data_IF_407297669746
#
_entry.id   IF_407297669746
#
_cell.length_a   1.000
_cell.length_b   1.000
_cell.length_c   1.000
_cell.angle_alpha   90.00
_cell.angle_beta   90.00
_cell.angle_gamma   90.00
#
_symmetry.space_group_name_H-M   'P 1'
#
loop_
_entity.id
_entity.type
_entity.pdbx_description
1 polymer ?
#
# COMPACT_ATOMS: atom_id res chain seq x y z
N UNK A 1 -3.42 -15.09 -19.74
CA UNK A 1 -3.93 -15.58 -18.37
C UNK A 1 -3.05 -15.34 -17.68
N UNK A 2 -3.68 -13.90 -16.64
CA UNK A 2 -2.96 -12.97 -16.11
C UNK A 2 -2.86 -14.42 -14.64
N UNK A 3 -1.27 -14.05 -14.34
CA UNK A 3 -0.95 -14.56 -13.47
C UNK A 3 -1.28 -13.88 -12.36
N UNK A 4 -1.45 -14.35 -11.30
CA UNK A 4 -1.72 -14.03 -9.81
C UNK A 4 -0.62 -13.00 -9.61
N UNK A 5 -0.86 -11.70 -8.77
CA UNK A 5 0.39 -11.18 -8.19
C UNK A 5 1.23 -11.84 -6.75
N UNK A 6 2.56 -12.38 -7.26
CA UNK A 6 3.35 -12.79 -6.09
C UNK A 6 2.93 -12.31 -4.47
N UNK A 7 2.42 -13.00 -3.68
CA UNK A 7 2.43 -12.50 -2.36
C UNK A 7 3.62 -11.58 -2.50
N UNK A 8 3.19 -10.67 -1.58
CA UNK A 8 4.16 -9.44 -0.70
C UNK A 8 5.10 -10.48 0.48
N UNK A 9 6.38 -10.66 0.09
CA UNK A 9 7.14 -10.80 1.20
C UNK A 9 8.16 -10.13 1.51
N UNK A 10 8.30 -9.43 2.70
CA UNK A 10 7.19 -10.06 3.84
C UNK A 10 5.95 -9.32 3.62
N UNK A 11 4.90 -9.73 3.92
CA UNK A 11 3.65 -9.40 3.94
C UNK A 11 3.50 -7.84 4.93
N UNK A 12 2.25 -7.18 4.35
CA UNK A 12 2.10 -5.53 5.36
C UNK A 12 2.18 -5.81 6.79
N UNK A 13 0.95 -6.67 7.07
CA UNK A 13 0.30 -7.08 8.52
C UNK A 13 0.32 -8.50 8.83
N UNK A 14 1.23 -8.19 10.50
CA UNK A 14 1.64 -9.46 10.75
C UNK A 14 -0.05 -9.60 11.28
N UNK A 15 -0.22 -10.98 11.61
CA UNK A 15 -1.37 -11.46 12.86
C UNK A 15 -0.78 -11.46 14.04
N UNK A 16 -1.52 -11.04 15.02
CA UNK A 16 -1.06 -10.97 16.42
C UNK A 16 -2.47 -12.14 16.92
N UNK A 17 -1.85 -13.21 16.88
CA UNK A 17 -2.38 -14.47 17.54
C UNK A 17 -3.08 -14.46 19.33
N UNK A 18 -4.19 -14.55 19.26
CA UNK A 18 -4.43 -14.60 20.48
C UNK A 18 -4.10 -15.78 21.26
N UNK A 19 -3.82 -15.97 22.79
CA UNK A 19 -3.65 -16.82 23.88
C UNK A 19 -4.70 -17.87 23.61
N UNK A 20 -4.09 -19.58 23.27
CA UNK A 20 -4.63 -20.39 23.46
C UNK A 20 -5.65 -20.63 21.68
N UNK A 21 -5.17 -19.46 20.58
CA UNK A 21 -5.93 -19.94 19.71
C UNK A 21 -4.44 -20.77 19.19
N UNK A 22 -4.82 -22.01 17.82
CA UNK A 22 -3.97 -22.30 16.64
C UNK A 22 -3.16 -21.27 16.07
N UNK A 23 -2.19 -21.82 15.63
CA UNK A 23 -0.91 -21.12 15.16
C UNK A 23 -1.31 -21.21 13.58
N UNK A 24 -1.82 -20.02 13.21
CA UNK A 24 -2.18 -20.02 11.64
C UNK A 24 -1.49 -20.21 10.28
N UNK A 25 -1.83 -20.44 9.53
CA UNK A 25 -0.63 -20.63 8.23
C UNK A 25 -0.46 -19.61 7.62
N UNK A 26 0.57 -19.09 6.79
CA UNK A 26 0.82 -18.19 6.16
C UNK A 26 0.20 -18.03 5.34
N UNK A 27 -0.70 -18.77 4.63
CA UNK A 27 -1.51 -18.82 3.38
C UNK A 27 -2.97 -18.29 4.03
N UNK A 28 -3.30 -18.72 4.93
CA UNK A 28 -4.28 -18.24 6.17
C UNK A 28 -4.23 -16.61 6.26
N UNK A 29 -3.06 -16.17 6.72
CA UNK A 29 -2.55 -14.77 7.50
C UNK A 29 -2.37 -14.28 5.45
N UNK A 30 -2.04 -14.17 5.10
CA UNK A 30 -1.77 -13.83 3.20
C UNK A 30 -3.63 -13.61 2.84
N UNK A 31 -4.31 -14.50 3.11
CA UNK A 31 -5.37 -14.45 2.32
C UNK A 31 -6.51 -13.77 3.10
N UNK A 32 -6.08 -13.01 4.57
CA UNK A 32 -7.38 -12.24 5.47
C UNK A 32 -6.69 -10.87 6.32
N UNK A 33 -5.53 -10.73 5.43
CA UNK A 33 -4.93 -9.40 5.90
C UNK A 33 -6.17 -8.24 5.81
N UNK A 34 -5.59 -7.86 7.49
CA UNK A 34 -6.53 -7.14 8.17
C UNK A 34 -8.15 -7.07 8.27
N UNK A 35 -8.89 -8.08 7.91
CA UNK A 35 -9.53 -8.89 8.58
C UNK A 35 -10.24 -9.19 10.11
N UNK A 36 -11.07 -8.49 10.63
CA UNK A 36 -11.41 -8.46 11.98
C UNK A 36 -12.41 -9.46 12.00
N UNK A 37 -12.17 -10.25 13.54
CA UNK A 37 -13.07 -10.98 13.50
C UNK A 37 -14.31 -10.78 14.22
N UNK A 38 -15.45 -10.54 14.04
CA UNK A 38 -16.44 -10.80 14.90
C UNK A 38 -16.39 -10.75 16.26
N UNK A 39 -17.08 -9.98 17.11
CA UNK A 39 -17.29 -10.18 19.04
C UNK A 39 -17.87 -11.85 18.54
N UNK A 40 -17.00 -12.29 19.93
CA UNK A 40 -17.05 -14.07 20.06
C UNK A 40 -16.65 -14.86 19.17
N UNK A 41 -16.22 -14.47 18.10
CA UNK A 41 -15.81 -15.20 16.90
C UNK A 41 -14.26 -16.40 17.56
N UNK A 42 -14.32 -17.56 17.28
CA UNK A 42 -13.03 -18.92 17.53
C UNK A 42 -12.43 -19.42 15.91
N UNK A 43 -11.47 -19.46 16.03
CA UNK A 43 -11.22 -19.94 14.28
C UNK A 43 -11.38 -21.84 14.35
N UNK A 44 -11.40 -22.25 15.52
CA UNK A 44 -11.81 -23.46 16.04
C UNK A 44 -12.57 -23.83 16.76
N UNK A 45 -13.70 -24.75 17.00
CA UNK A 45 -14.95 -25.37 18.38
C UNK A 45 -13.72 -25.80 19.41
N UNK A 46 -14.35 -25.06 20.52
CA UNK A 46 -13.79 -25.26 21.50
C UNK A 46 -12.16 -24.13 22.27
N UNK A 47 -12.24 -23.21 21.33
CA UNK A 47 -10.96 -22.29 21.63
C UNK A 47 -12.13 -21.03 22.39
N UNK A 48 -11.15 -20.42 23.29
CA UNK A 48 -12.00 -19.14 23.53
C UNK A 48 -11.88 -18.07 22.83
N UNK A 49 -13.04 -17.27 23.04
CA UNK A 49 -13.36 -16.26 21.91
C UNK A 49 -11.71 -14.92 22.55
N UNK A 50 -11.13 -14.01 21.73
CA UNK A 50 -10.06 -13.51 21.94
C UNK A 50 -10.11 -12.18 22.93
N UNK A 51 -9.18 -11.80 24.21
CA UNK A 51 -9.59 -10.87 24.81
C UNK A 51 -9.99 -9.81 24.15
N UNK A 52 -10.87 -9.23 24.92
CA UNK A 52 -12.04 -7.44 24.83
C UNK A 52 -10.58 -6.83 24.48
N UNK A 53 -10.84 -5.85 23.24
CA UNK A 53 -9.78 -5.06 22.65
C UNK A 53 -8.58 -5.85 22.34
N UNK A 54 -8.65 -6.95 22.08
CA UNK A 54 -7.35 -7.63 21.37
C UNK A 54 -7.45 -7.16 19.60
N UNK A 55 -5.80 -7.02 19.76
CA UNK A 55 -6.08 -6.08 18.44
C UNK A 55 -4.97 -7.25 17.08
N UNK A 56 -5.77 -7.65 16.42
CA UNK A 56 -5.47 -8.66 15.65
C UNK A 56 -4.03 -8.56 14.64
N UNK A 57 -4.28 -7.36 14.16
CA UNK A 57 -3.67 -6.81 13.47
C UNK A 57 -2.44 -5.53 13.58
N UNK A 58 -0.84 -5.77 12.93
CA UNK A 58 0.27 -5.09 13.73
C UNK A 58 0.44 -4.67 12.38
N UNK A 59 1.16 -3.61 12.09
CA UNK A 59 2.06 -3.06 10.47
C UNK A 59 3.61 -4.06 10.73
N UNK A 60 3.51 -4.89 9.91
CA UNK A 60 5.00 -5.62 10.04
C UNK A 60 5.69 -4.19 9.63
N UNK A 61 7.03 -4.30 10.25
CA UNK A 61 7.65 -3.36 9.69
C UNK A 61 8.80 -2.92 8.83
N UNK A 62 8.97 -4.31 8.42
CA UNK A 62 9.81 -4.44 6.62
C UNK A 62 8.40 -4.61 5.34
N UNK A 63 7.41 -4.99 5.98
CA UNK A 63 6.27 -5.22 4.45
C UNK A 63 5.80 -3.75 4.59
N UNK A 64 5.05 -3.60 5.97
CA UNK A 64 4.69 -2.51 5.53
C UNK A 64 5.33 -1.04 4.76
N UNK A 65 6.19 -1.10 5.18
CA UNK A 65 7.91 -0.04 4.54
C UNK A 65 7.45 -0.39 3.31
N UNK A 66 8.02 -1.61 2.78
CA UNK A 66 7.76 -2.14 1.10
C UNK A 66 6.62 -1.98 0.45
N UNK A 67 4.90 -2.36 1.34
CA UNK A 67 3.83 -2.20 0.46
C UNK A 67 3.65 -0.24 0.12
N UNK A 68 4.34 0.41 1.42
CA UNK A 68 3.43 1.83 1.58
C UNK A 68 4.72 2.28 0.58
N UNK A 69 5.92 2.04 0.48
CA UNK A 69 6.97 2.31 -0.48
C UNK A 69 6.50 2.44 -2.39
N UNK A 70 6.08 0.93 -2.54
CA UNK A 70 5.71 0.86 -3.93
C UNK A 70 3.67 1.51 -4.20
N UNK A 71 3.53 1.93 -3.49
CA UNK A 71 2.16 2.11 -3.31
C UNK A 71 2.40 3.99 -3.48
N UNK A 72 3.15 4.53 -2.72
CA UNK A 72 3.87 6.03 -2.73
C UNK A 72 4.13 6.52 -3.56
N UNK A 73 5.38 5.59 -4.49
CA UNK A 73 6.49 6.00 -5.38
C UNK A 73 5.97 6.90 -6.12
N UNK A 74 5.00 6.69 -6.89
CA UNK A 74 4.59 7.40 -7.97
C UNK A 74 4.07 9.00 -7.26
N UNK A 75 3.30 9.24 -6.33
CA UNK A 75 3.11 10.40 -5.58
C UNK A 75 4.33 11.18 -5.45
N UNK A 76 5.17 10.61 -4.40
CA UNK A 76 6.65 11.02 -4.04
C UNK A 76 7.68 11.91 -5.73
N UNK A 77 7.43 11.22 -6.30
CA UNK A 77 7.99 11.69 -7.87
C UNK A 77 7.53 12.37 -8.10
N UNK A 78 5.91 12.51 -7.94
CA UNK A 78 5.13 14.24 -8.45
C UNK A 78 5.00 15.16 -7.88
N UNK A 79 5.95 14.90 -6.98
CA UNK A 79 6.15 15.58 -5.70
C UNK A 79 7.43 16.60 -5.52
N UNK A 80 8.15 15.73 -5.77
CA UNK A 80 9.97 15.37 -6.33
C UNK A 80 9.91 16.71 -7.60
N UNK A 81 9.03 16.17 -9.02
CA UNK A 81 8.80 17.43 -9.63
C UNK A 81 8.45 18.95 -9.67
N UNK A 82 7.59 18.67 -8.22
CA UNK A 82 6.74 20.00 -8.52
C UNK A 82 7.47 20.99 -7.22
N UNK A 83 8.54 19.96 -6.94
CA UNK A 83 9.82 20.82 -5.96
C UNK A 83 10.83 21.52 -7.15
N UNK A 84 11.57 20.52 -8.24
CA UNK A 84 11.87 20.77 -9.10
C UNK A 84 11.69 22.11 -10.24
N UNK A 85 10.22 22.00 -10.16
CA UNK A 85 9.58 23.05 -11.20
C UNK A 85 10.15 24.44 -10.42
N UNK A 86 9.64 24.38 -9.20
CA UNK A 86 9.27 26.03 -8.10
C UNK A 86 10.81 26.35 -7.83
N UNK A 87 11.74 25.19 -7.81
CA UNK A 87 13.39 25.43 -7.32
C UNK A 87 13.80 26.06 -8.70
N UNK A 88 13.83 25.59 -10.02
CA UNK A 88 13.92 25.76 -11.26
C UNK A 88 13.86 27.63 -11.53
N UNK A 89 12.08 27.72 -11.22
CA UNK A 89 11.24 28.77 -11.46
C UNK A 89 11.73 30.30 -10.64
N UNK A 90 12.28 29.88 -9.47
CA UNK A 90 12.83 30.73 -8.32
C UNK A 90 14.34 31.18 -8.70
N UNK A 91 15.44 29.96 -8.89
CA UNK A 91 16.17 30.36 -9.46
C UNK A 91 16.53 31.55 -11.35
N UNK A 92 15.78 31.02 -11.94
CA UNK A 92 15.80 31.72 -13.24
C UNK A 92 14.78 33.19 -12.50
N UNK A 93 14.01 33.52 -12.17
CA UNK A 93 13.43 34.44 -11.81
C UNK A 93 14.56 35.42 -10.83
N UNK A 94 15.76 34.90 -9.85
CA UNK A 94 16.34 35.70 -9.55
C UNK A 94 17.47 36.23 -10.85
N UNK A 95 18.16 34.92 -11.91
CA UNK A 95 18.85 34.99 -12.65
C UNK A 95 18.33 36.25 -13.72
N UNK A 96 16.86 36.07 -13.69
CA UNK A 96 15.94 36.97 -14.81
C UNK A 96 16.03 38.11 -14.01
N UNK A 97 15.74 38.42 -13.05
CA UNK A 97 15.70 40.01 -12.48
C UNK A 97 16.82 40.67 -12.91
N UNK A 98 18.29 40.05 -13.23
CA UNK A 98 19.39 40.69 -13.57
C UNK A 98 19.46 41.10 -14.87
N UNK A 99 18.26 40.78 -15.71
CA UNK A 99 18.31 41.04 -17.52
C UNK A 99 16.64 41.08 -17.71
N UNK A 100 16.23 42.46 -17.27
CA UNK A 100 15.05 43.59 -18.65
C UNK A 100 14.13 43.03 -19.00
N UNK A 101 13.03 43.27 -18.55
CA UNK A 101 11.50 43.45 -19.42
C UNK A 101 11.59 42.62 -20.69
N UNK A 102 11.50 41.24 -20.22
CA UNK A 102 10.69 40.15 -21.41
C UNK A 102 9.88 39.07 -21.70
N UNK A 103 9.35 39.18 -22.01
CA UNK A 103 8.24 37.62 -22.10
C UNK A 103 8.08 36.32 -21.18
N UNK A 104 10.00 36.43 -20.87
CA UNK A 104 10.46 35.47 -20.23
C UNK A 104 9.82 35.63 -18.11
N UNK A 105 9.48 36.96 -18.16
CA UNK A 105 9.38 37.64 -16.52
C UNK A 105 7.70 36.03 -16.81
N UNK A 106 6.91 36.38 -17.37
CA UNK A 106 5.65 35.93 -17.10
C UNK A 106 5.54 34.72 -16.84
N UNK A 107 6.32 33.65 -17.40
CA UNK A 107 6.56 31.80 -17.66
C UNK A 107 7.11 31.94 -16.05
N UNK A 108 8.10 33.02 -15.52
CA UNK A 108 8.77 32.56 -14.17
C UNK A 108 7.98 33.09 -12.85
N UNK A 109 6.96 33.52 -12.92
CA UNK A 109 5.78 34.47 -11.98
C UNK A 109 4.89 32.58 -12.18
N UNK A 110 4.39 32.46 -13.93
CA UNK A 110 3.77 30.98 -13.98
C UNK A 110 4.60 29.77 -12.77
N UNK A 111 5.85 29.84 -12.79
CA UNK A 111 6.42 28.72 -12.45
C UNK A 111 6.52 28.57 -11.12
N UNK A 112 6.71 29.88 -10.42
CA UNK A 112 6.40 30.52 -9.08
C UNK A 112 4.98 30.06 -8.50
N UNK A 113 3.99 30.48 -9.06
CA UNK A 113 2.95 29.82 -8.62
C UNK A 113 2.39 28.29 -8.72
N UNK A 114 2.80 27.87 -10.25
CA UNK A 114 2.36 26.14 -10.40
C UNK A 114 3.33 25.58 -9.45
N UNK A 115 4.34 25.98 -9.05
CA UNK A 115 5.26 25.22 -8.26
C UNK A 115 4.62 25.04 -7.28
N UNK A 116 4.06 25.57 -5.96
CA UNK A 116 3.37 25.09 -5.16
C UNK A 116 2.11 24.65 -5.12
N UNK A 117 1.50 24.99 -5.98
CA UNK A 117 -0.23 24.10 -6.21
C UNK A 117 0.32 22.92 -6.69
N UNK A 118 1.04 22.34 -7.57
CA UNK A 118 1.64 20.73 -7.78
C UNK A 118 2.35 20.34 -6.50
N UNK A 119 2.77 21.22 -5.90
CA UNK A 119 3.45 20.38 -4.36
C UNK A 119 2.48 20.05 -3.10
N UNK A 120 1.41 20.66 -3.50
CA UNK A 120 -0.17 21.14 -2.80
C UNK A 120 -0.55 20.03 -2.93
N UNK A 121 -0.95 19.78 -4.17
CA UNK A 121 -1.78 18.71 -4.69
C UNK A 121 -1.23 17.39 -4.33
N UNK A 122 0.25 17.14 -4.68
CA UNK A 122 0.77 15.93 -4.58
C UNK A 122 1.36 15.41 -3.05
N UNK A 123 0.98 16.30 -2.19
CA UNK A 123 0.88 16.53 -0.92
C UNK A 123 -0.39 15.58 -0.28
N UNK A 124 -1.69 16.45 -0.72
CA UNK A 124 -3.27 16.16 -0.77
C UNK A 124 -3.19 14.63 -1.06
N UNK A 125 -2.66 14.39 -2.51
CA UNK A 125 -2.69 12.97 -2.83
C UNK A 125 -2.15 11.67 -1.87
N UNK A 126 -1.11 12.27 -1.09
CA UNK A 126 0.06 11.31 -0.43
C UNK A 126 -0.86 10.78 0.69
N UNK A 127 -1.17 12.26 1.24
CA UNK A 127 -2.21 11.80 2.37
C UNK A 127 -3.41 10.84 2.43
N UNK A 128 -4.08 11.31 1.18
CA UNK A 128 -5.29 10.33 0.49
C UNK A 128 -4.86 8.61 0.87
N UNK A 129 -3.39 8.39 0.17
CA UNK A 129 -2.99 7.50 -0.62
C UNK A 129 -2.53 6.60 0.68
N UNK A 130 -1.57 7.66 2.06
CA UNK A 130 -1.32 7.13 3.30
C UNK A 130 -2.80 6.49 4.46
N UNK A 131 -3.77 7.60 4.56
CA UNK A 131 -4.99 7.07 4.94
C UNK A 131 -5.57 5.79 4.51
N UNK A 132 -5.39 5.77 3.05
CA UNK A 132 -6.34 4.45 2.48
C UNK A 132 -5.05 3.18 2.63
N UNK A 133 -4.16 3.14 2.67
CA UNK A 133 -3.26 2.38 2.69
C UNK A 133 -3.63 0.76 3.26
N UNK A 134 -4.24 1.04 4.87
CA UNK A 134 -4.96 -0.27 5.43
C UNK A 134 -6.32 -0.69 3.73
N UNK A 135 -7.17 0.13 4.05
CA UNK A 135 -8.40 -0.35 2.89
C UNK A 135 -7.56 -0.99 1.75
N UNK A 136 -6.20 -0.29 1.24
CA UNK A 136 -5.71 -1.31 0.06
C UNK A 136 -5.55 -2.85 0.39
N UNK A 137 -4.61 -2.90 1.69
CA UNK A 137 -4.48 -3.98 2.15
C UNK A 137 -5.48 -4.67 2.07
N UNK A 138 -6.37 -4.68 2.52
CA UNK A 138 -8.48 -5.19 2.60
C UNK A 138 -8.60 -5.66 1.45
N UNK A 139 -8.61 -4.92 0.65
CA UNK A 139 -8.96 -5.07 -0.98
C UNK A 139 -8.56 -6.07 -1.85
N UNK A 140 -7.23 -6.15 -1.59
CA UNK A 140 -6.15 -6.79 -2.35
C UNK A 140 -6.22 -8.38 -1.23
N UNK A 141 -6.71 -8.78 0.16
CA UNK A 141 -6.69 -9.81 0.48
C UNK A 141 -7.81 -11.08 0.14
N UNK A 142 -8.91 -10.51 -0.83
CA UNK A 142 -9.74 -11.71 -1.45
C UNK A 142 -8.88 -12.30 -2.66
N UNK A 143 -7.99 -11.00 -3.35
CA UNK A 143 -7.65 -11.80 -4.83
C UNK A 143 -6.35 -13.13 -4.34
N UNK A 144 -5.67 -12.29 -2.65
CA UNK A 144 -4.61 -13.53 -2.65
C UNK A 144 -5.52 -14.90 -1.83
N UNK A 145 -6.24 -14.82 -1.71
CA UNK A 145 -6.88 -16.09 -0.99
C UNK A 145 -7.46 -17.05 -2.34
N UNK A 146 -7.89 -16.22 -3.14
CA UNK A 146 -8.91 -16.46 -4.76
C UNK A 146 -7.47 -17.41 -5.39
N UNK A 147 -6.13 -16.75 -5.14
CA UNK A 147 -4.76 -17.13 -5.85
C UNK A 147 -4.52 -18.59 -5.02
N UNK A 148 -4.68 -18.61 -4.05
CA UNK A 148 -3.47 -19.68 -2.87
C UNK A 148 -5.00 -20.35 -3.06
N UNK A 149 -6.62 -20.64 -3.08
CA UNK A 149 -7.44 -21.61 -2.86
C UNK A 149 -7.33 -22.37 -4.76
N UNK A 150 -6.41 -21.97 -5.60
CA UNK A 150 -6.58 -22.13 -7.13
C UNK A 150 -5.32 -22.84 -7.46
N UNK A 151 -4.01 -22.47 -6.63
CA UNK A 151 -3.02 -22.91 -6.56
C UNK A 151 -2.93 -24.74 -5.77
N UNK A 152 -3.39 -24.45 -4.34
CA UNK A 152 -4.14 -25.85 -3.93
C UNK A 152 -4.88 -26.69 -5.08
N UNK A 153 -5.74 -26.23 -5.31
CA UNK A 153 -6.83 -27.30 -6.49
C UNK A 153 -6.14 -27.83 -7.25
N UNK A 154 -5.32 -26.75 -8.05
CA UNK A 154 -4.14 -27.56 -8.77
C UNK A 154 -3.38 -28.55 -8.84
N UNK A 155 -2.79 -27.81 -7.72
CA UNK A 155 -1.96 -29.45 -6.77
C UNK A 155 -2.51 -30.49 -6.44
N UNK A 156 -3.89 -30.64 -6.07
CA UNK A 156 -4.97 -31.47 -5.72
C UNK A 156 -4.79 -32.36 -6.99
N UNK A 157 -5.29 -31.58 -8.05
CA UNK A 157 -5.97 -32.49 -9.22
C UNK A 157 -4.19 -32.75 -9.85
N UNK A 158 -3.39 -32.60 -9.65
CA UNK A 158 -1.93 -33.12 -10.24
C UNK A 158 -1.28 -34.50 -9.27
N UNK A 159 -2.32 -34.30 -7.85
CA UNK A 159 -1.83 -35.34 -7.23
C UNK A 159 -2.54 -36.37 -7.50
N UNK A 160 -4.18 -36.42 -7.49
CA UNK A 160 -5.01 -37.08 -7.75
C UNK A 160 -6.34 -36.94 -9.14
N UNK A 161 -5.49 -36.19 -9.94
CA UNK A 161 -6.22 -36.25 -11.10
C UNK A 161 -6.26 -38.05 -11.97
N UNK A 162 -7.19 -38.01 -12.77
CA UNK A 162 -7.21 -39.63 -13.20
C UNK A 162 -6.73 -40.24 -13.91
N UNK A 163 -5.38 -41.50 -13.53
CA UNK A 163 -4.60 -41.72 -14.22
C UNK A 163 -5.28 -41.96 -15.69
N UNK A 164 -4.56 -41.15 -16.41
CA UNK A 164 -4.53 -40.84 -17.77
C UNK A 164 -3.45 -42.29 -18.53
#
# INVERSE_FOLDING_TARGET
MADAPPLPDPLPLEFQRPPRWPTPTLDWVAGNQGWEPPSGWTPVPGCSPAPPGWVFWTRSEEGWARFAEENLAPAKRSLWIGVGVFVAGLLLTVLGLAATHNALFLVFVAAIVAGPILTIRAGSRLKEIDDGLLDRVRALAPQYKHTLQRLAYNKYLRSFGPLS
#
